data_IF_739030347780
#
_entry.id   IF_739030347780
#
_cell.length_a   1.000
_cell.length_b   1.000
_cell.length_c   1.000
_cell.angle_alpha   90.00
_cell.angle_beta   90.00
_cell.angle_gamma   90.00
#
_symmetry.space_group_name_H-M   'P 1'
#
loop_
_entity.id
_entity.type
_entity.pdbx_description
1 polymer ?
#
# COMPACT_ATOMS: atom_id res chain seq x y z
N UNK A 1 3.21 8.87 13.58
CA UNK A 1 2.41 8.11 14.79
C UNK A 1 2.15 9.02 16.14
N UNK A 2 2.62 9.77 15.80
CA UNK A 2 2.01 11.35 17.22
C UNK A 2 0.15 11.66 16.51
N UNK A 3 0.41 11.75 14.65
CA UNK A 3 -1.10 12.29 14.26
C UNK A 3 -2.01 11.39 14.79
N UNK A 4 -1.64 9.87 14.88
CA UNK A 4 -2.54 8.97 14.84
C UNK A 4 -2.87 8.98 16.58
N UNK A 5 -2.22 9.26 17.18
CA UNK A 5 -2.52 9.18 18.28
C UNK A 5 -2.85 10.21 18.97
N UNK A 6 -2.82 11.64 18.26
CA UNK A 6 -4.12 12.84 18.70
C UNK A 6 -5.48 12.11 18.26
N UNK A 7 -5.38 11.46 17.47
CA UNK A 7 -6.49 11.29 16.65
C UNK A 7 -7.18 10.25 17.13
N UNK A 8 -6.54 8.78 17.91
CA UNK A 8 -7.41 7.90 18.57
C UNK A 8 -7.51 8.97 19.74
N UNK A 9 -7.14 9.73 20.72
CA UNK A 9 -7.15 10.57 21.82
C UNK A 9 -8.87 11.61 21.40
N UNK A 10 -8.82 11.89 20.39
CA UNK A 10 -9.85 13.01 20.11
C UNK A 10 -11.39 12.26 19.30
N UNK A 11 -10.74 11.33 18.94
CA UNK A 11 -11.88 10.25 18.31
C UNK A 11 -12.36 10.94 17.18
N UNK A 12 -11.36 11.20 16.29
CA UNK A 12 -11.16 11.83 14.90
C UNK A 12 -10.69 10.96 14.04
N UNK A 13 -11.57 11.07 12.91
CA UNK A 13 -10.96 9.75 12.20
C UNK A 13 -9.46 10.38 11.39
N UNK A 14 -8.88 9.31 10.80
CA UNK A 14 -7.67 9.61 9.85
C UNK A 14 -7.81 8.94 8.31
N UNK A 15 -8.04 9.84 7.30
CA UNK A 15 -7.66 9.72 6.33
C UNK A 15 -6.41 9.96 5.23
N UNK A 16 -5.65 8.54 5.58
CA UNK A 16 -4.31 8.97 4.43
C UNK A 16 -4.84 8.70 3.04
N UNK A 17 -4.04 9.83 2.17
CA UNK A 17 -4.11 10.18 0.89
C UNK A 17 -3.12 10.38 -0.02
N UNK A 18 -2.70 9.54 -0.76
CA UNK A 18 -1.66 9.57 -2.23
C UNK A 18 -2.41 11.04 -2.99
N UNK A 19 -2.36 10.76 -4.22
CA UNK A 19 -2.92 11.47 -5.10
C UNK A 19 -4.49 12.12 -5.48
N UNK A 20 -4.77 11.71 -4.40
CA UNK A 20 -6.73 11.53 -4.69
C UNK A 20 -6.90 12.00 -5.92
N UNK A 21 -6.73 10.05 -6.89
CA UNK A 21 -7.03 10.13 -8.20
C UNK A 21 -8.34 8.71 -7.86
N UNK A 22 -8.32 8.49 -7.03
CA UNK A 22 -10.06 7.68 -6.68
C UNK A 22 -11.24 8.14 -7.09
N UNK A 23 -12.30 7.80 -7.77
CA UNK A 23 -13.70 8.22 -7.97
C UNK A 23 -14.21 7.89 -6.95
N UNK A 24 -14.12 7.26 -6.09
CA UNK A 24 -15.46 6.57 -5.17
C UNK A 24 -15.67 7.18 -4.06
N UNK A 25 -14.90 8.53 -4.28
CA UNK A 25 -15.11 9.96 -2.85
C UNK A 25 -14.86 8.97 -1.59
N UNK A 26 -13.44 8.31 -1.45
CA UNK A 26 -12.53 8.20 -0.66
C UNK A 26 -11.39 9.20 -0.29
N UNK A 27 -10.99 10.46 -1.56
CA UNK A 27 -10.40 11.17 -1.31
C UNK A 27 -10.66 12.34 -0.17
N UNK A 28 -11.52 12.23 0.02
CA UNK A 28 -12.32 13.34 0.88
C UNK A 28 -13.07 13.07 2.18
N UNK A 29 -13.31 13.10 3.43
CA UNK A 29 -13.80 12.71 4.57
C UNK A 29 -14.36 13.93 5.74
N UNK A 30 -14.88 14.21 6.20
CA UNK A 30 -14.55 14.78 7.56
C UNK A 30 -13.84 13.86 8.65
N UNK A 31 -12.31 13.99 8.50
CA UNK A 31 -11.22 13.10 8.95
C UNK A 31 -9.67 14.19 9.14
N UNK A 32 -8.98 14.12 9.84
CA UNK A 32 -7.70 14.46 9.53
C UNK A 32 -6.84 13.70 8.41
N UNK A 33 -6.83 14.48 6.98
CA UNK A 33 -6.16 14.11 5.85
C UNK A 33 -4.81 14.43 6.22
N UNK A 34 -4.34 12.99 6.09
CA UNK A 34 -2.77 12.75 5.67
C UNK A 34 -2.36 12.64 4.22
N UNK A 35 -1.80 13.77 3.82
CA UNK A 35 -1.16 13.96 2.44
C UNK A 35 -0.02 13.40 2.33
N UNK A 36 0.38 12.14 1.92
CA UNK A 36 1.75 11.23 1.97
C UNK A 36 2.34 11.84 0.67
N UNK A 37 1.84 12.62 -0.48
CA UNK A 37 2.38 12.98 -1.65
C UNK A 37 3.46 13.92 -1.34
N UNK A 38 3.49 14.83 -0.58
CA UNK A 38 4.29 16.19 0.01
C UNK A 38 5.44 15.69 0.15
N UNK A 39 5.60 14.37 1.26
CA UNK A 39 6.76 14.18 2.42
C UNK A 39 7.55 13.06 2.62
N UNK A 40 6.55 12.24 2.22
CA UNK A 40 7.11 10.73 1.68
C UNK A 40 6.68 10.37 0.50
N UNK A 41 7.68 10.47 -0.12
CA UNK A 41 7.89 10.63 -1.88
C UNK A 41 9.07 9.81 -2.36
N UNK A 42 10.40 9.83 -1.68
CA UNK A 42 11.18 9.01 -1.71
C UNK A 42 11.48 7.53 -2.01
N UNK A 43 12.32 7.54 -3.41
CA UNK A 43 12.80 6.18 -3.67
C UNK A 43 14.07 5.79 -2.93
N UNK A 44 13.66 5.15 -1.69
CA UNK A 44 14.89 4.90 -0.57
C UNK A 44 15.93 3.94 -1.19
N UNK A 45 15.54 2.73 -2.02
CA UNK A 45 16.61 2.00 -2.49
C UNK A 45 16.24 1.20 -4.43
N UNK A 46 16.49 1.11 -5.02
CA UNK A 46 16.91 0.61 -5.76
C UNK A 46 17.73 -0.97 -6.04
N UNK A 47 17.46 -2.09 -6.45
CA UNK A 47 17.90 -3.21 -5.89
C UNK A 47 17.94 -3.37 -7.64
N UNK A 48 19.13 -3.71 -8.50
CA UNK A 48 18.77 -4.07 -9.66
C UNK A 48 18.90 -5.52 -10.13
N UNK A 49 19.72 -5.98 -9.05
CA UNK A 49 20.01 -7.22 -9.33
C UNK A 49 18.91 -8.86 -8.82
N UNK A 50 17.87 -8.12 -7.64
CA UNK A 50 16.85 -9.05 -7.39
C UNK A 50 15.80 -8.29 -7.94
N UNK A 51 15.59 -7.02 -8.68
CA UNK A 51 14.68 -6.19 -9.49
C UNK A 51 13.52 -5.83 -8.53
N UNK A 52 14.41 -4.90 -7.52
CA UNK A 52 13.13 -4.86 -6.30
C UNK A 52 13.49 -3.21 -6.02
N UNK A 53 12.28 -2.61 -5.88
CA UNK A 53 12.66 -1.09 -4.99
C UNK A 53 11.91 -0.91 -3.47
N UNK A 54 13.00 -0.04 -2.95
CA UNK A 54 12.07 0.53 -1.42
C UNK A 54 11.84 1.79 -1.74
N UNK A 55 10.52 2.27 -1.14
CA UNK A 55 9.43 3.61 -2.13
C UNK A 55 8.71 3.54 -0.71
N UNK A 56 8.68 5.36 -0.21
CA UNK A 56 7.53 5.81 0.20
C UNK A 56 6.16 5.52 -0.67
N UNK A 57 5.43 6.01 0.09
CA UNK A 57 3.89 5.77 -0.45
C UNK A 57 3.27 6.52 -0.93
N UNK A 58 4.33 7.75 -0.87
CA UNK A 58 3.86 9.10 -1.96
C UNK A 58 4.44 8.88 -2.92
N UNK A 59 5.39 8.21 -3.51
CA UNK A 59 5.96 8.48 -4.91
C UNK A 59 5.19 8.39 -5.46
N UNK A 60 5.01 8.94 -6.47
CA UNK A 60 4.05 9.13 -7.91
C UNK A 60 4.76 8.02 -9.01
N UNK A 61 3.65 7.48 -9.42
CA UNK A 61 4.48 6.23 -10.71
C UNK A 61 5.18 6.50 -11.70
N UNK A 62 4.73 7.14 -12.06
CA UNK A 62 5.57 7.90 -13.26
C UNK A 62 6.94 8.48 -12.97
N UNK A 63 7.13 9.19 -11.86
CA UNK A 63 8.28 9.15 -10.82
C UNK A 63 9.03 8.23 -10.53
N UNK A 64 8.73 6.88 -10.39
CA UNK A 64 9.07 5.73 -10.04
C UNK A 64 9.43 5.09 -11.82
N UNK A 65 9.14 5.50 -12.43
CA UNK A 65 9.22 4.58 -13.64
C UNK A 65 9.95 5.72 -14.73
N UNK A 66 10.24 6.71 -14.61
CA UNK A 66 11.81 7.54 -14.53
C UNK A 66 12.53 7.90 -14.65
N UNK A 67 12.96 7.13 -13.25
CA UNK A 67 13.96 6.63 -12.64
C UNK A 67 14.45 5.21 -12.35
N UNK A 68 13.38 4.19 -12.84
CA UNK A 68 13.65 2.71 -13.74
C UNK A 68 14.20 2.96 -14.85
N UNK A 69 13.39 4.02 -15.98
CA UNK A 69 13.91 3.79 -17.46
C UNK A 69 15.58 3.64 -17.30
N UNK A 70 16.23 4.04 -17.02
CA UNK A 70 17.76 3.99 -17.42
C UNK A 70 18.44 3.05 -17.02
N UNK A 71 17.85 1.88 -16.08
CA UNK A 71 18.58 1.02 -15.59
C UNK A 71 17.68 -0.64 -16.68
N UNK A 72 16.89 0.22 -17.71
CA UNK A 72 16.25 -1.20 -18.38
C UNK A 72 14.63 -1.62 -18.14
N UNK A 73 14.41 -0.83 -16.58
CA UNK A 73 13.46 -1.62 -15.60
C UNK A 73 12.04 -0.71 -15.29
N UNK A 74 11.11 -0.95 -15.35
CA UNK A 74 9.78 -0.74 -15.02
C UNK A 74 8.83 -1.58 -14.01
N UNK A 75 8.07 0.11 -13.46
CA UNK A 75 7.13 -0.89 -12.36
C UNK A 75 5.63 -1.31 -13.33
N UNK A 76 5.09 -2.65 -13.13
CA UNK A 76 4.54 -3.09 -14.07
C UNK A 76 3.05 -2.65 -13.99
N UNK A 77 2.48 -1.70 -13.38
CA UNK A 77 0.96 -1.68 -12.93
C UNK A 77 0.44 -0.33 -13.62
N UNK A 78 0.18 -0.79 -14.81
CA UNK A 78 -0.16 0.83 -15.90
C UNK A 78 -0.84 1.74 -15.15
N UNK A 79 -1.66 1.89 -14.14
CA UNK A 79 -2.96 2.75 -13.91
C UNK A 79 -3.17 4.19 -15.25
N UNK A 80 -4.02 4.32 -15.68
CA UNK A 80 -4.75 5.57 -16.45
C UNK A 80 -4.25 6.71 -15.69
N UNK A 81 -4.20 7.30 -14.55
CA UNK A 81 -3.70 8.29 -13.56
C UNK A 81 -2.65 8.01 -12.76
N UNK A 82 -1.21 7.50 -13.85
CA UNK A 82 0.06 7.50 -13.60
C UNK A 82 1.10 8.42 -12.87
N UNK A 83 0.65 9.59 -13.46
CA UNK A 83 0.79 10.81 -13.48
C UNK A 83 0.62 11.82 -12.03
N UNK A 84 -0.16 11.25 -11.24
CA UNK A 84 -0.71 10.98 -10.23
C UNK A 84 -0.63 10.52 -9.03
N UNK A 85 -0.94 9.28 -9.43
CA UNK A 85 -1.55 8.30 -8.56
C UNK A 85 0.10 7.81 -8.18
N UNK A 86 0.16 7.59 -6.69
CA UNK A 86 1.38 7.54 -5.65
C UNK A 86 0.93 5.66 -5.54
N UNK A 87 2.34 4.90 -4.88
CA UNK A 87 2.43 3.99 -4.82
C UNK A 87 1.73 3.53 -3.85
N UNK A 88 1.27 3.87 -2.53
CA UNK A 88 1.02 3.67 -1.31
C UNK A 88 -0.65 3.99 -1.80
N UNK A 89 -1.19 4.85 -2.63
CA UNK A 89 -2.59 4.82 -2.97
C UNK A 89 -2.67 3.38 -3.56
N UNK A 90 -2.34 3.10 -4.61
CA UNK A 90 -1.89 2.20 -5.67
C UNK A 90 -2.01 0.62 -4.88
N UNK A 91 -1.39 0.53 -3.90
CA UNK A 91 -1.83 -0.84 -2.81
C UNK A 91 -2.34 -0.36 -2.00
N UNK A 92 -2.65 0.39 -1.28
CA UNK A 92 -4.00 0.51 -0.60
C UNK A 92 -5.57 0.05 -1.07
N UNK A 93 -5.51 0.78 -2.97
CA UNK A 93 -6.54 0.31 -3.62
C UNK A 93 -6.38 -1.16 -4.16
N UNK A 94 -5.25 -1.54 -4.20
CA UNK A 94 -4.97 -3.09 -4.94
C UNK A 94 -5.18 -2.79 -6.58
N UNK A 95 -4.49 -2.03 -6.86
CA UNK A 95 -4.78 -1.21 -8.37
C UNK A 95 -4.06 -1.94 -9.31
N UNK A 96 -5.08 -2.08 -10.32
CA UNK A 96 -4.90 -2.90 -11.46
C UNK A 96 -4.95 -1.95 -12.80
N UNK A 97 -3.89 -2.30 -13.89
CA UNK A 97 -3.85 -1.51 -15.19
C UNK A 97 -4.34 -2.39 -16.47
N UNK A 98 -3.99 -1.44 -17.96
CA UNK A 98 -4.46 -2.64 -19.07
C UNK A 98 -3.61 -3.64 -19.25
N UNK A 99 -2.12 -3.58 -18.72
CA UNK A 99 -1.25 -5.13 -18.73
C UNK A 99 -1.23 -5.71 -17.20
N UNK A 100 -2.38 -5.18 -16.43
CA UNK A 100 -2.12 -6.59 -15.04
C UNK A 100 -2.83 -7.66 -15.60
N UNK A 101 -3.55 -7.75 -16.82
CA UNK A 101 -3.52 -9.61 -17.60
C UNK A 101 -2.40 -10.22 -17.43
N UNK A 102 -1.33 -9.66 -18.05
CA UNK A 102 0.10 -9.91 -18.42
C UNK A 102 1.02 -10.25 -17.19
N UNK A 103 0.94 -8.97 -16.57
CA UNK A 103 1.88 -8.64 -15.33
C UNK A 103 1.39 -8.43 -13.86
N UNK A 104 -0.13 -9.25 -13.72
CA UNK A 104 -0.50 -9.03 -12.31
C UNK A 104 -0.68 -7.50 -11.99
N UNK A 105 -1.41 -7.53 -10.62
CA UNK A 105 -2.29 -6.45 -10.19
C UNK A 105 -1.28 -5.73 -9.44
N UNK A 106 -1.73 -4.87 -8.42
CA UNK A 106 -0.69 -4.39 -7.03
C UNK A 106 -0.05 -5.78 -6.18
N UNK A 107 -1.05 -6.32 -5.87
CA UNK A 107 -0.55 -7.27 -4.93
C UNK A 107 0.03 -8.11 -5.52
N UNK A 108 0.37 -8.94 -6.51
CA UNK A 108 1.22 -9.31 -7.06
C UNK A 108 2.77 -8.81 -6.95
N UNK A 109 2.34 -7.65 -6.86
CA UNK A 109 3.78 -6.76 -8.00
C UNK A 109 4.29 -6.01 -6.40
N UNK A 110 3.78 -5.87 -4.91
CA UNK A 110 4.08 -5.24 -3.54
C UNK A 110 4.37 -7.31 -3.13
N UNK A 111 5.90 -6.68 -2.48
CA UNK A 111 6.55 -8.25 -1.93
C UNK A 111 6.53 -7.46 -0.32
N UNK A 112 6.06 -6.54 -0.09
CA UNK A 112 5.75 -6.28 1.51
C UNK A 112 5.68 -4.84 2.01
N UNK A 113 5.07 -4.21 3.19
CA UNK A 113 4.27 -3.28 3.64
C UNK A 113 5.00 -2.77 4.85
N UNK A 114 5.51 -1.95 5.10
CA UNK A 114 5.80 -1.39 6.43
C UNK A 114 4.38 -0.57 6.71
N UNK A 115 3.71 -0.21 7.82
CA UNK A 115 2.51 0.36 7.84
C UNK A 115 2.26 0.83 9.43
N UNK A 116 1.73 2.07 10.11
CA UNK A 116 1.39 1.90 11.31
C UNK A 116 -0.11 1.99 11.33
N UNK A 117 -0.36 1.44 12.53
CA UNK A 117 -1.75 0.61 12.72
C UNK A 117 -2.68 1.89 13.52
N UNK A 118 -3.96 1.78 13.46
CA UNK A 118 -4.65 2.77 13.78
C UNK A 118 -4.17 2.81 15.44
N UNK A 119 -3.88 1.38 16.39
CA UNK A 119 -3.09 1.49 17.91
C UNK A 119 -1.87 1.93 18.16
N UNK A 120 -1.20 2.69 16.59
CA UNK A 120 -0.06 3.38 17.09
C UNK A 120 0.88 2.41 16.48
N UNK A 121 0.83 1.04 16.82
CA UNK A 121 2.15 0.16 16.94
C UNK A 121 2.28 0.11 15.16
N UNK A 122 3.47 -0.25 14.97
CA UNK A 122 4.43 -0.66 13.48
C UNK A 122 3.83 -2.28 13.72
N UNK A 123 3.64 -2.80 12.07
CA UNK A 123 3.41 -3.55 11.84
C UNK A 123 4.16 -4.13 10.25
N UNK A 124 4.66 -5.11 9.81
CA UNK A 124 5.05 -5.56 8.71
C UNK A 124 4.27 -6.67 7.84
N UNK A 125 3.83 -6.14 6.81
CA UNK A 125 3.11 -6.98 5.95
C UNK A 125 4.23 -7.61 4.65
N UNK A 126 4.09 -9.13 4.67
CA UNK A 126 4.97 -9.47 3.56
C UNK A 126 4.79 -11.16 3.28
N UNK A 127 5.84 -11.84 3.50
CA UNK A 127 5.27 -13.15 3.02
C UNK A 127 5.07 -14.05 4.71
N UNK A 128 3.93 -14.21 4.96
CA UNK A 128 3.71 -14.88 6.26
C UNK A 128 4.91 -15.64 6.64
N UNK A 129 5.40 -16.49 5.78
CA UNK A 129 6.48 -17.50 6.75
C UNK A 129 7.76 -17.33 7.07
N UNK A 130 8.24 -15.54 7.27
CA UNK A 130 9.14 -14.79 7.77
C UNK A 130 8.82 -14.00 8.85
N UNK A 131 7.85 -12.83 8.86
CA UNK A 131 7.89 -12.34 9.87
C UNK A 131 6.72 -11.82 10.08
N UNK A 132 6.02 -11.89 11.32
CA UNK A 132 4.51 -11.24 11.63
C UNK A 132 5.01 -10.65 12.57
N UNK A 133 6.04 -9.85 12.84
CA UNK A 133 6.07 -8.67 14.09
C UNK A 133 5.00 -7.53 13.90
N UNK A 134 4.34 -7.62 15.03
CA UNK A 134 3.11 -6.31 15.37
C UNK A 134 2.25 -6.84 15.26
N UNK A 135 1.91 -8.41 14.17
CA UNK A 135 0.43 -8.77 14.01
C UNK A 135 0.22 -10.47 14.71
N UNK A 136 1.10 -10.41 16.07
CA UNK A 136 1.21 -11.58 16.65
C UNK A 136 -0.43 -11.88 17.42
N UNK A 137 -1.27 -11.15 17.76
CA UNK A 137 -2.55 -10.85 18.09
C UNK A 137 -3.57 -10.64 16.70
N UNK A 138 -3.87 -10.34 16.19
CA UNK A 138 -4.40 -10.30 14.82
C UNK A 138 -4.39 -11.88 14.12
N UNK A 139 -3.32 -12.06 13.82
CA UNK A 139 -3.04 -12.64 12.68
C UNK A 139 -3.67 -14.37 13.30
N UNK A 140 -3.44 -15.19 14.61
CA UNK A 140 -4.32 -15.83 14.87
C UNK A 140 -6.30 -16.00 14.66
N UNK A 141 -6.26 -14.58 14.97
CA UNK A 141 -8.33 -14.34 14.75
C UNK A 141 -8.16 -14.61 13.19
N UNK A 142 -7.43 -13.88 12.65
CA UNK A 142 -7.66 -13.78 10.96
C UNK A 142 -7.57 -15.44 10.71
N UNK A 143 -6.80 -16.54 10.93
CA UNK A 143 -7.05 -17.71 10.06
C UNK A 143 -8.03 -18.08 10.85
N UNK A 144 -8.35 -17.78 12.38
CA UNK A 144 -9.36 -19.01 12.82
C UNK A 144 -10.88 -18.56 11.85
N UNK A 145 -10.66 -16.92 11.62
CA UNK A 145 -12.09 -16.64 10.62
C UNK A 145 -11.80 -17.57 9.11
N UNK A 146 -11.04 -17.27 8.53
CA UNK A 146 -11.08 -18.16 7.25
C UNK A 146 -11.23 -19.61 7.78
N UNK A 147 -10.86 -19.94 8.65
CA UNK A 147 -10.92 -21.70 8.85
C UNK A 147 -12.56 -21.93 8.89
N UNK A 148 -13.13 -21.22 9.49
CA UNK A 148 -14.60 -20.95 10.43
C UNK A 148 -15.51 -21.14 8.71
N UNK A 149 -14.84 -20.28 8.01
CA UNK A 149 -16.09 -19.91 6.41
C UNK A 149 -15.32 -20.81 5.47
N UNK A 150 -14.45 -21.62 5.50
CA UNK A 150 -13.69 -22.31 4.13
C UNK A 150 -14.54 -22.58 3.10
N UNK A 151 -15.75 -22.72 3.55
CA UNK A 151 -16.99 -23.21 2.40
C UNK A 151 -17.45 -21.97 1.64
N UNK A 152 -18.19 -21.07 2.42
CA UNK A 152 -18.04 -19.85 2.12
C UNK A 152 -16.73 -18.77 1.01
N UNK A 153 -15.73 -19.28 1.13
CA UNK A 153 -14.70 -18.79 0.43
C UNK A 153 -14.18 -19.61 -0.92
N UNK A 154 -14.93 -21.39 -0.85
CA UNK A 154 -14.57 -22.57 -1.89
C UNK A 154 -15.99 -21.97 -2.93
N UNK A 155 -16.86 -21.73 -2.37
CA UNK A 155 -17.89 -21.59 -3.27
C UNK A 155 -18.38 -19.62 -3.58
N UNK A 156 -17.84 -18.70 -4.28
CA UNK A 156 -18.24 -17.64 -4.14
C UNK A 156 -19.29 -17.12 -5.22
#
# INVERSE_FOLDING_TARGET
QKTIQFSQENSIPILPRGGGTSQNGQTVNQAIVLDNSRYLNKIIEIDEKNLTCIVEPGVVLDELNRQLKPLGLWFPVDVSTSSRATIGGMAGNNSAGGRSIKYGIMRDNVLSINTILSDTSKAHFGLVKKDLSGLEDIFPKLIKIAEKSQKEIEYP
#
